data_IF_160298739244
#
_entry.id   IF_160298739244
#
_cell.length_a   1.000
_cell.length_b   1.000
_cell.length_c   1.000
_cell.angle_alpha   90.00
_cell.angle_beta   90.00
_cell.angle_gamma   90.00
#
_symmetry.space_group_name_H-M   'P 1'
#
loop_
_entity.id
_entity.type
_entity.pdbx_description
1 polymer ?
#
# COMPACT_ATOMS: atom_id res chain seq x y z
N UNK A 1 -2.25 8.16 -2.79
CA UNK A 1 -0.56 8.41 -3.47
C UNK A 1 -0.10 6.91 -4.07
N UNK A 2 -0.22 6.13 -2.64
CA UNK A 2 -0.17 4.22 -3.27
C UNK A 2 -1.42 3.87 -4.47
N UNK A 3 -2.59 3.98 -4.34
CA UNK A 3 -3.15 3.82 -5.31
C UNK A 3 -3.40 4.55 -6.80
N UNK A 4 -3.01 5.87 -7.02
CA UNK A 4 -2.47 6.55 -8.64
C UNK A 4 -1.44 6.00 -8.68
N UNK A 5 -0.24 5.41 -7.58
CA UNK A 5 0.88 4.67 -8.25
C UNK A 5 0.86 3.15 -8.81
N UNK A 6 -0.05 2.74 -8.17
CA UNK A 6 -0.65 1.23 -8.56
C UNK A 6 -1.35 1.39 -10.15
N UNK A 7 -2.08 2.33 -10.13
CA UNK A 7 -2.95 2.09 -11.20
C UNK A 7 -1.56 2.62 -12.28
N UNK A 8 -1.29 3.70 -12.21
CA UNK A 8 0.13 4.16 -13.35
C UNK A 8 1.18 3.03 -13.72
N UNK A 9 1.30 2.40 -12.81
CA UNK A 9 2.17 1.29 -13.01
C UNK A 9 1.40 0.00 -13.96
N UNK A 10 0.10 -0.25 -13.74
CA UNK A 10 -0.59 -1.08 -14.00
C UNK A 10 -0.93 -0.55 -15.86
N UNK A 11 -0.77 0.46 -15.75
CA UNK A 11 -1.05 1.47 -17.27
C UNK A 11 0.07 1.09 -18.17
N UNK A 12 1.55 1.03 -17.35
CA UNK A 12 3.19 0.71 -18.29
C UNK A 12 3.22 -0.61 -18.25
N UNK A 13 2.49 -1.61 -17.44
CA UNK A 13 2.56 -2.74 -17.81
C UNK A 13 1.84 -3.42 -19.01
N UNK A 14 0.57 -2.72 -19.15
CA UNK A 14 -0.25 -2.53 -20.16
C UNK A 14 0.29 -2.46 -21.31
N UNK A 15 1.13 -1.19 -21.45
CA UNK A 15 1.76 -0.92 -22.71
C UNK A 15 2.85 -1.28 -23.16
N UNK A 16 3.34 -2.10 -22.00
CA UNK A 16 4.57 -3.14 -22.11
C UNK A 16 3.99 -4.80 -23.03
N UNK A 17 2.74 -4.64 -23.31
CA UNK A 17 2.09 -5.93 -23.44
C UNK A 17 1.95 -6.70 -22.47
N UNK A 18 1.82 -6.36 -21.25
CA UNK A 18 1.60 -7.31 -19.73
C UNK A 18 0.44 -6.71 -18.84
N UNK A 19 -0.61 -6.82 -19.54
CA UNK A 19 -1.86 -6.03 -18.98
C UNK A 19 -2.72 -7.27 -17.76
N UNK A 20 -2.66 -6.50 -16.27
CA UNK A 20 -2.98 -6.88 -14.91
C UNK A 20 -4.67 -6.86 -15.35
N UNK A 21 -5.05 -8.18 -15.67
CA UNK A 21 -6.52 -8.06 -15.70
C UNK A 21 -7.41 -8.37 -14.58
N UNK A 22 -6.34 -8.27 -12.82
CA UNK A 22 -6.84 -8.73 -11.83
C UNK A 22 -6.76 -7.21 -11.31
N UNK A 23 -8.06 -7.00 -10.05
CA UNK A 23 -7.62 -5.75 -9.08
C UNK A 23 -6.18 -6.16 -8.48
N UNK A 24 -5.28 -4.88 -8.47
CA UNK A 24 -3.97 -4.92 -7.62
C UNK A 24 -4.15 -4.73 -6.24
N UNK A 25 -3.95 -5.99 -5.48
CA UNK A 25 -3.99 -6.29 -4.23
C UNK A 25 -2.81 -4.85 -3.38
N UNK A 26 -4.02 -4.08 -2.68
CA UNK A 26 -3.06 -2.97 -1.91
C UNK A 26 -3.41 -3.06 -0.07
N UNK A 27 -2.40 -3.53 0.52
CA UNK A 27 -2.22 -3.57 1.70
C UNK A 27 -2.04 -2.73 2.80
N UNK A 28 -3.47 -2.44 3.99
CA UNK A 28 -3.52 -1.25 4.02
C UNK A 28 -3.72 -1.88 5.85
N UNK A 29 -2.80 -1.47 6.75
CA UNK A 29 -3.19 -1.64 8.51
C UNK A 29 -4.05 -0.63 8.89
N UNK A 30 -4.37 0.33 8.31
CA UNK A 30 -5.59 1.04 8.87
C UNK A 30 -6.98 0.57 8.71
N UNK A 31 -7.18 0.17 9.26
CA UNK A 31 -8.76 -0.34 9.04
C UNK A 31 -9.63 0.92 9.05
N UNK A 32 -9.74 2.02 9.29
CA UNK A 32 -10.38 3.09 9.10
C UNK A 32 -10.22 3.38 7.71
N UNK A 33 -8.92 3.69 6.97
CA UNK A 33 -9.00 4.00 5.67
C UNK A 33 -9.61 2.64 4.99
N UNK A 34 -9.49 1.45 5.12
CA UNK A 34 -10.34 0.09 4.79
C UNK A 34 -12.31 0.44 4.86
N UNK A 35 -12.69 1.02 5.74
CA UNK A 35 -13.74 0.92 5.97
C UNK A 35 -14.22 2.74 5.28
N UNK A 36 -13.72 3.49 5.22
CA UNK A 36 -13.43 4.71 4.60
C UNK A 36 -13.59 4.40 2.89
N UNK A 37 -13.02 3.42 2.21
CA UNK A 37 -13.06 3.54 0.91
C UNK A 37 -14.50 2.81 0.79
N UNK A 38 -14.52 1.27 1.72
CA UNK A 38 -15.64 0.70 1.15
C UNK A 38 -17.02 0.68 1.54
N UNK A 39 -17.69 2.02 2.56
CA UNK A 39 -18.87 2.64 3.18
C UNK A 39 -18.97 4.04 2.75
N UNK A 40 -20.38 4.09 1.82
CA UNK A 40 -20.81 5.40 1.49
C UNK A 40 -20.79 6.98 2.69
N UNK A 41 -20.97 6.36 3.80
CA UNK A 41 -21.31 7.34 5.39
C UNK A 41 -20.40 8.06 5.87
N UNK A 42 -19.18 8.25 5.44
CA UNK A 42 -18.10 9.21 5.41
C UNK A 42 -18.40 10.77 5.77
N UNK A 43 -19.02 11.32 6.21
CA UNK A 43 -18.99 12.99 5.43
C UNK A 43 -17.19 12.96 6.03
N UNK A 44 -16.60 13.61 4.97
CA UNK A 44 -15.08 13.80 5.48
C UNK A 44 -15.74 15.86 5.83
N UNK A 45 -15.05 15.97 6.78
CA UNK A 45 -14.94 17.43 7.47
C UNK A 45 -14.14 18.58 6.63
N UNK A 46 -12.93 17.86 6.04
CA UNK A 46 -11.67 18.25 5.35
C UNK A 46 -11.43 18.12 3.95
N UNK A 47 -11.88 18.85 2.96
CA UNK A 47 -11.70 19.36 1.33
C UNK A 47 -10.59 17.54 0.73
N UNK A 48 -9.14 18.04 1.61
CA UNK A 48 -8.21 17.43 0.55
C UNK A 48 -8.46 15.85 1.09
N UNK A 49 -9.09 15.58 2.11
CA UNK A 49 -9.12 14.11 2.71
C UNK A 49 -10.29 13.49 1.55
N UNK A 50 -11.05 14.20 1.73
CA UNK A 50 -12.40 13.87 0.62
C UNK A 50 -11.87 13.31 -0.67
N UNK A 51 -11.33 14.32 -1.29
CA UNK A 51 -10.77 14.46 -3.16
C UNK A 51 -10.21 12.82 -2.88
N UNK A 52 -8.94 12.85 -1.79
CA UNK A 52 -8.28 11.67 -1.59
C UNK A 52 -8.88 10.40 -1.94
N UNK A 53 -10.08 10.42 -0.34
CA UNK A 53 -10.73 9.16 -0.48
C UNK A 53 -11.82 8.89 -2.37
N UNK A 54 -12.35 10.10 -2.21
CA UNK A 54 -13.45 9.78 -3.17
C UNK A 54 -12.33 9.07 -4.61
N UNK A 55 -11.10 9.21 -4.58
CA UNK A 55 -10.49 8.52 -5.44
C UNK A 55 -10.13 7.01 -5.30
N UNK A 56 -9.77 6.96 -4.07
CA UNK A 56 -9.47 5.24 -3.85
C UNK A 56 -11.05 4.66 -3.78
N UNK A 57 -12.12 5.36 -3.20
CA UNK A 57 -13.35 4.27 -3.76
C UNK A 57 -13.67 4.01 -4.98
N UNK A 58 -13.44 4.87 -6.00
CA UNK A 58 -13.72 5.20 -7.30
C UNK A 58 -12.80 3.75 -8.35
N UNK A 59 -11.62 3.77 -7.08
CA UNK A 59 -10.71 2.67 -7.71
C UNK A 59 -10.98 1.13 -7.49
N UNK A 60 -11.47 1.17 -6.07
CA UNK A 60 -12.00 -0.35 -5.33
C UNK A 60 -13.63 -0.48 -6.34
N UNK A 61 -14.42 0.25 -6.11
CA UNK A 61 -15.39 0.06 -7.18
C UNK A 61 -15.09 -0.17 -8.88
N UNK A 62 -14.19 0.28 -9.02
CA UNK A 62 -13.83 -0.32 -10.77
C UNK A 62 -13.13 -1.30 -10.71
N UNK A 63 -12.50 -1.84 -9.17
CA UNK A 63 -12.04 -3.02 -9.80
C UNK A 63 -10.66 -2.78 -9.93
N UNK A 64 -9.80 -1.66 -10.32
CA UNK A 64 -8.46 -1.15 -10.26
C UNK A 64 -7.74 -1.67 -8.97
N UNK A 65 -8.07 -1.44 -7.81
CA UNK A 65 -7.49 -1.77 -6.78
C UNK A 65 -8.71 -2.80 -5.96
N UNK A 66 -7.93 -3.52 -5.13
CA UNK A 66 -8.13 -4.20 -3.94
C UNK A 66 -7.86 -4.15 -2.72
N UNK A 67 -8.12 -3.26 -1.75
CA UNK A 67 -7.64 -2.91 -0.48
C UNK A 67 -7.80 -4.31 0.67
N UNK A 68 -6.83 -4.96 0.87
CA UNK A 68 -6.56 -5.47 1.88
C UNK A 68 -6.22 -5.10 3.37
N UNK A 69 -6.83 -5.85 4.59
CA UNK A 69 -6.38 -5.40 5.90
C UNK A 69 -4.74 -6.50 6.19
N UNK A 70 -4.18 -5.49 6.67
CA UNK A 70 -2.92 -6.12 7.34
C UNK A 70 -2.41 -5.80 8.57
N UNK A 71 -1.73 -6.55 9.38
CA UNK A 71 -1.52 -6.27 10.32
C UNK A 71 0.14 -4.84 10.51
N UNK A 72 -0.21 -3.98 11.38
CA UNK A 72 0.82 -3.25 11.75
C UNK A 72 2.40 -3.76 11.67
N UNK A 73 2.22 -4.62 12.27
CA UNK A 73 3.43 -5.38 12.55
C UNK A 73 4.26 -6.44 11.03
N UNK A 74 3.09 -6.87 10.30
CA UNK A 74 3.49 -7.26 9.04
C UNK A 74 3.42 -6.17 7.84
N UNK A 75 3.33 -5.07 7.89
CA UNK A 75 3.07 -3.74 6.98
C UNK A 75 4.53 -3.97 6.34
N UNK A 76 4.81 -4.67 5.31
CA UNK A 76 6.49 -4.65 4.98
C UNK A 76 6.47 -3.24 4.82
N UNK A 77 5.64 -2.31 4.12
CA UNK A 77 6.07 -1.43 3.43
C UNK A 77 6.70 0.22 4.83
N UNK A 78 6.22 -0.22 5.89
CA UNK A 78 6.76 0.02 7.04
C UNK A 78 8.41 0.43 6.90
N UNK A 79 9.33 -0.97 6.75
CA UNK A 79 10.71 -0.76 6.17
C UNK A 79 11.60 0.62 5.38
N UNK A 80 10.07 1.00 4.36
CA UNK A 80 10.90 1.85 3.67
C UNK A 80 10.40 3.28 3.56
N UNK A 81 9.30 3.19 4.71
CA UNK A 81 8.38 4.63 5.01
C UNK A 81 9.12 5.23 6.71
N UNK A 82 9.40 4.07 7.57
CA UNK A 82 9.38 4.75 8.59
C UNK A 82 10.96 4.27 9.43
N UNK A 83 11.14 5.35 10.45
CA UNK A 83 12.65 5.26 11.50
C UNK A 83 11.97 4.01 12.33
N UNK A 84 12.44 3.07 11.76
CA UNK A 84 12.06 1.52 13.21
C UNK A 84 12.78 1.49 14.22
N UNK A 85 12.05 1.04 15.33
CA UNK A 85 13.31 0.40 15.65
C UNK A 85 14.14 -0.79 15.45
N UNK A 86 14.94 -1.19 16.18
CA UNK A 86 15.86 -2.36 15.97
C UNK A 86 15.14 -3.89 15.77
N UNK A 87 14.18 -3.69 16.52
CA UNK A 87 13.79 -4.82 16.58
C UNK A 87 12.77 -5.18 15.42
N UNK A 88 12.35 -4.39 15.42
CA UNK A 88 10.79 -4.34 13.93
C UNK A 88 11.47 -4.19 13.01
N UNK A 89 12.62 -3.42 12.47
CA UNK A 89 13.40 -3.20 11.65
C UNK A 89 14.05 -4.90 11.02
N UNK A 90 14.47 -5.42 12.69
CA UNK A 90 14.92 -6.63 11.83
C UNK A 90 14.11 -7.59 11.67
N UNK A 91 12.92 -7.71 12.28
CA UNK A 91 11.83 -8.85 11.93
C UNK A 91 11.48 -8.66 10.16
N UNK A 92 11.03 -7.18 10.21
CA UNK A 92 10.72 -6.98 8.59
C UNK A 92 11.50 -7.06 7.55
N UNK A 93 12.68 -6.93 7.64
CA UNK A 93 14.11 -7.11 7.04
C UNK A 93 14.26 -8.84 6.84
N UNK A 94 14.01 -9.41 7.76
CA UNK A 94 13.73 -10.92 7.87
C UNK A 94 12.84 -11.38 7.21
N UNK A 95 11.71 -11.14 6.99
CA UNK A 95 10.30 -10.99 5.93
C UNK A 95 10.58 -10.73 4.64
N UNK A 96 11.37 -9.56 4.35
CA UNK A 96 11.46 -9.21 2.85
C UNK A 96 12.61 -10.44 2.09
N UNK A 97 13.66 -11.28 2.89
CA UNK A 97 14.71 -12.42 2.72
C UNK A 97 15.77 -10.82 2.70
N UNK A 98 16.09 -9.75 3.40
CA UNK A 98 17.58 -9.26 3.70
C UNK A 98 17.74 -9.58 4.27
N UNK A 99 19.46 -9.69 4.09
CA UNK A 99 20.57 -9.90 4.94
C UNK A 99 21.60 -8.79 5.71
N UNK A 100 22.10 -9.29 6.37
CA UNK A 100 23.64 -8.21 6.95
C UNK A 100 24.50 -8.72 6.32
N UNK A 101 25.06 -7.49 5.47
CA UNK A 101 25.93 -7.30 4.27
C UNK A 101 27.51 -7.74 5.80
N UNK A 102 28.60 -8.95 6.13
CA UNK A 102 29.33 -8.66 6.70
C UNK A 102 29.87 -7.55 5.92
N UNK A 103 30.44 -6.63 6.25
CA UNK A 103 31.76 -5.42 5.85
C UNK A 103 32.86 -6.77 6.42
N UNK A 104 34.28 -7.25 5.51
CA UNK A 104 35.56 -6.98 6.65
C UNK A 104 35.80 -5.85 6.88
N UNK A 105 35.85 -6.01 7.96
CA UNK A 105 36.84 -4.73 8.85
C UNK A 105 38.40 -4.59 8.50
N UNK A 106 38.70 -3.33 7.58
CA UNK A 106 40.02 -4.05 6.75
C UNK A 106 40.66 -3.10 8.11
#
# INVERSE_FOLDING_TARGET
MTTSQAIWLKCILEDMGEPQNEATEIYCDSKSVIAMAKNFVFHSKTKHIGIKYHFIRKAEANKEIELKHCKTEEQLADIFTKALLRGKFKLLRDMIGGTEIRTKKV
#
